data_IF_158709687122
#
_entry.id   IF_158709687122
#
_cell.length_a   1.000
_cell.length_b   1.000
_cell.length_c   1.000
_cell.angle_alpha   90.00
_cell.angle_beta   90.00
_cell.angle_gamma   90.00
#
_symmetry.space_group_name_H-M   'P 1'
#
loop_
_entity.id
_entity.type
_entity.pdbx_description
1 polymer ?
#
# COMPACT_ATOMS: atom_id res chain seq x y z
N UNK A 1 -35.24 -7.94 7.04
CA UNK A 1 -34.23 -6.95 7.90
C UNK A 1 -32.90 -7.66 8.31
N UNK A 2 -32.21 -6.72 7.77
CA UNK A 2 -30.87 -7.18 8.38
C UNK A 2 -30.33 -6.60 9.50
N UNK A 3 -29.54 -7.91 10.25
CA UNK A 3 -29.46 -7.89 11.67
C UNK A 3 -28.20 -6.70 11.83
N UNK A 4 -28.28 -5.82 12.73
CA UNK A 4 -26.97 -4.93 12.88
C UNK A 4 -25.97 -5.63 13.41
N UNK A 5 -24.75 -5.69 12.82
CA UNK A 5 -23.54 -6.39 13.00
C UNK A 5 -22.78 -6.97 12.18
N UNK A 6 -23.79 -7.67 11.35
CA UNK A 6 -23.78 -8.88 10.04
C UNK A 6 -23.45 -8.02 8.91
N UNK A 7 -22.26 -8.02 8.31
CA UNK A 7 -21.67 -7.69 7.04
C UNK A 7 -22.62 -8.43 5.69
N UNK A 8 -23.87 -8.83 5.28
CA UNK A 8 -24.30 -9.60 4.29
C UNK A 8 -23.03 -10.17 3.33
N UNK A 9 -23.36 -11.65 3.09
CA UNK A 9 -22.45 -11.82 1.75
C UNK A 9 -21.91 -11.32 0.69
N UNK A 10 -22.39 -10.67 0.45
CA UNK A 10 -22.50 -10.03 -1.47
C UNK A 10 -21.27 -8.57 -0.91
N UNK A 11 -21.91 -8.10 0.27
CA UNK A 11 -20.95 -7.03 0.82
C UNK A 11 -19.46 -7.77 1.64
N UNK A 12 -19.74 -8.39 1.65
CA UNK A 12 -18.18 -9.26 2.84
C UNK A 12 -17.35 -9.46 1.14
N UNK A 13 -18.12 -10.07 0.33
CA UNK A 13 -17.04 -10.25 -1.07
C UNK A 13 -16.94 -8.91 -1.50
N UNK A 14 -17.43 -7.89 -1.55
CA UNK A 14 -17.29 -6.94 -2.48
C UNK A 14 -16.13 -6.17 -1.84
N UNK A 15 -16.53 -6.15 -0.10
CA UNK A 15 -15.08 -5.61 0.86
C UNK A 15 -14.08 -6.26 0.46
N UNK A 16 -13.75 -7.76 0.80
CA UNK A 16 -12.68 -8.51 0.60
C UNK A 16 -11.65 -8.53 -1.15
N UNK A 17 -12.78 -7.81 -2.25
CA UNK A 17 -12.10 -7.50 -3.37
C UNK A 17 -11.50 -6.56 -3.23
N UNK A 18 -12.12 -5.48 -2.72
CA UNK A 18 -11.96 -4.06 -2.70
C UNK A 18 -10.33 -4.07 -1.78
N UNK A 19 -10.48 -4.79 -0.93
CA UNK A 19 -9.23 -4.57 0.09
C UNK A 19 -8.28 -5.61 -0.81
N UNK A 20 -8.21 -6.44 -1.60
CA UNK A 20 -6.84 -7.57 -2.02
C UNK A 20 -6.49 -6.20 -3.42
N UNK A 21 -7.29 -5.44 -3.89
CA UNK A 21 -7.07 -4.35 -4.79
C UNK A 21 -6.01 -3.45 -4.34
N UNK A 22 -6.30 -3.07 -2.93
CA UNK A 22 -5.77 -1.95 -2.33
C UNK A 22 -4.37 -2.82 -2.06
N UNK A 23 -3.89 -4.14 -1.41
CA UNK A 23 -3.02 -4.96 -1.22
C UNK A 23 -1.78 -5.28 -2.50
N UNK A 24 -2.76 -5.09 -3.59
CA UNK A 24 -1.99 -5.36 -5.27
C UNK A 24 -1.34 -4.41 -5.33
N UNK A 25 -2.19 -3.05 -5.08
CA UNK A 25 -1.67 -1.31 -5.59
C UNK A 25 -0.40 -1.51 -4.71
N UNK A 26 -0.73 -1.47 -3.08
CA UNK A 26 0.32 -0.85 -2.33
C UNK A 26 1.88 -2.06 -2.65
N UNK A 27 1.94 -3.45 -3.15
CA UNK A 27 2.66 -4.15 -3.42
C UNK A 27 2.96 -3.73 -4.28
N UNK A 28 2.64 -3.32 -5.51
CA UNK A 28 3.10 -2.85 -6.53
C UNK A 28 3.87 -1.21 -6.51
N UNK A 29 3.61 -0.50 -5.42
CA UNK A 29 4.09 0.80 -4.90
C UNK A 29 5.60 0.37 -4.68
N UNK A 30 5.42 -0.19 -3.18
CA UNK A 30 6.63 -0.81 -2.35
C UNK A 30 7.40 -1.51 -3.60
N UNK A 31 7.43 -2.13 -4.79
CA UNK A 31 8.29 -2.42 -5.80
C UNK A 31 9.20 -1.30 -6.34
N UNK A 32 7.89 -0.05 -7.05
CA UNK A 32 8.24 1.19 -7.36
C UNK A 32 9.71 1.65 -6.80
N UNK A 33 8.85 2.01 -5.40
CA UNK A 33 9.83 2.52 -4.24
C UNK A 33 11.28 2.10 -4.59
N UNK A 34 11.63 0.74 -4.73
CA UNK A 34 12.78 -0.36 -4.29
C UNK A 34 13.44 0.35 -5.84
N UNK A 35 12.66 -0.01 -6.94
CA UNK A 35 13.21 0.18 -8.12
C UNK A 35 13.65 1.62 -8.33
N UNK A 36 13.43 2.81 -7.83
CA UNK A 36 13.79 3.84 -7.58
C UNK A 36 14.93 4.17 -6.60
N UNK A 37 14.54 3.74 -5.11
CA UNK A 37 16.06 3.25 -4.73
C UNK A 37 17.37 2.82 -5.47
N UNK A 38 17.24 1.81 -6.04
CA UNK A 38 17.88 0.74 -7.25
C UNK A 38 18.76 1.84 -8.02
N UNK A 39 17.61 2.48 -8.87
CA UNK A 39 18.26 3.37 -10.11
C UNK A 39 19.04 4.82 -9.24
N UNK A 40 19.62 4.44 -7.80
CA UNK A 40 19.78 5.48 -7.06
C UNK A 40 19.24 7.11 -6.40
N UNK A 41 18.14 6.80 -6.31
CA UNK A 41 17.26 7.90 -6.01
C UNK A 41 17.61 7.76 -4.50
N UNK A 42 17.60 8.81 -3.90
CA UNK A 42 17.61 9.77 -2.23
C UNK A 42 16.13 8.86 -2.15
N UNK A 43 16.09 8.78 -0.52
CA UNK A 43 14.78 8.39 0.13
C UNK A 43 13.89 9.95 0.49
N UNK A 44 14.92 10.87 0.47
CA UNK A 44 14.08 12.12 0.39
C UNK A 44 13.35 12.82 -0.73
N UNK A 45 14.08 12.25 -2.27
CA UNK A 45 13.78 12.48 -3.67
C UNK A 45 12.39 11.43 -4.35
N UNK A 46 12.02 9.98 -3.36
CA UNK A 46 11.19 9.37 -3.28
C UNK A 46 10.42 9.75 -2.80
N UNK A 47 10.27 10.08 -1.18
CA UNK A 47 9.16 10.45 -0.44
C UNK A 47 8.81 11.93 -1.04
N UNK A 48 8.96 12.78 -1.27
CA UNK A 48 8.53 14.16 -2.50
C UNK A 48 8.06 13.87 -3.76
N UNK A 49 8.01 12.98 -4.28
CA UNK A 49 7.36 12.56 -5.32
C UNK A 49 6.07 12.00 -5.06
N UNK A 50 5.94 11.30 -3.85
CA UNK A 50 4.96 10.63 -3.49
C UNK A 50 4.38 11.40 -2.51
N UNK A 51 4.06 12.38 -2.16
CA UNK A 51 3.98 13.46 -1.05
C UNK A 51 3.86 12.79 0.21
N UNK A 52 4.96 11.83 0.40
CA UNK A 52 5.23 10.73 1.45
C UNK A 52 6.12 11.47 2.58
N UNK A 53 6.25 11.42 3.87
CA UNK A 53 7.27 11.55 5.04
C UNK A 53 8.38 10.38 4.22
N UNK A 54 9.77 11.28 4.68
CA UNK A 54 10.84 10.13 4.10
C UNK A 54 10.69 9.09 5.10
N UNK A 55 10.55 9.31 6.41
CA UNK A 55 10.10 7.90 7.17
C UNK A 55 9.31 6.67 6.65
N UNK A 56 8.35 7.43 6.22
CA UNK A 56 7.29 6.51 5.37
C UNK A 56 8.10 5.22 4.73
N UNK A 57 8.44 6.10 3.58
CA UNK A 57 9.71 5.24 3.11
C UNK A 57 10.65 4.45 2.97
N UNK A 58 11.61 4.80 4.23
CA UNK A 58 12.71 4.05 5.01
C UNK A 58 12.04 2.88 5.83
N UNK A 59 10.55 3.18 6.35
CA UNK A 59 9.72 1.94 6.42
C UNK A 59 9.68 0.85 5.90
N UNK A 60 9.48 1.34 4.49
CA UNK A 60 8.75 0.40 3.68
C UNK A 60 9.93 -0.54 2.91
N UNK A 61 11.21 0.26 2.90
CA UNK A 61 12.48 -0.50 2.83
C UNK A 61 12.78 -1.41 3.51
N UNK A 62 12.88 -0.51 5.06
CA UNK A 62 13.35 -1.69 6.16
C UNK A 62 12.51 -3.06 6.12
N UNK A 63 10.89 -2.80 6.09
CA UNK A 63 10.09 -4.05 6.12
C UNK A 63 9.96 -5.10 5.42
N UNK A 64 10.28 -4.68 4.20
CA UNK A 64 10.81 -5.28 3.13
C UNK A 64 11.60 -6.39 3.00
N UNK A 65 12.89 -6.14 3.44
CA UNK A 65 14.54 -6.76 3.39
C UNK A 65 14.07 -8.12 4.31
#
# INVERSE_FOLDING_TARGET
MTQRGVIPPAQRARLRAAAQGVDKGHQALLSAVREAKNAGGSIRAIAEELGKSPQTIQRWLTETQ
#
